data_IF_999682392919
#
_entry.id   IF_999682392919
#
_cell.length_a   1.000
_cell.length_b   1.000
_cell.length_c   1.000
_cell.angle_alpha   90.00
_cell.angle_beta   90.00
_cell.angle_gamma   90.00
#
_symmetry.space_group_name_H-M   'P 1'
#
loop_
_entity.id
_entity.type
_entity.pdbx_description
1 polymer ?
#
# COMPACT_ATOMS: atom_id res chain seq x y z
N UNK A 1 -7.25 18.19 10.69
CA UNK A 1 -8.11 19.05 11.03
C UNK A 1 -8.80 19.05 12.04
N UNK A 2 -9.23 17.85 12.17
CA UNK A 2 -9.87 17.02 13.42
C UNK A 2 -9.55 17.38 14.79
N UNK A 3 -8.24 17.71 15.02
CA UNK A 3 -7.72 17.70 16.19
C UNK A 3 -8.02 19.74 16.81
N UNK A 4 -7.57 20.37 15.65
CA UNK A 4 -7.73 21.71 15.13
C UNK A 4 -9.33 22.31 15.58
N UNK A 5 -10.64 21.79 15.01
CA UNK A 5 -11.50 21.71 15.41
C UNK A 5 -12.11 21.72 17.04
N UNK A 6 -11.78 20.08 17.41
CA UNK A 6 -11.83 20.14 18.63
C UNK A 6 -11.33 20.91 19.52
N UNK A 7 -9.99 21.51 19.57
CA UNK A 7 -9.19 22.60 20.17
C UNK A 7 -9.85 24.17 20.24
N UNK A 8 -10.67 24.11 18.91
CA UNK A 8 -11.06 25.41 18.86
C UNK A 8 -12.69 25.27 19.28
N UNK A 9 -13.33 24.57 19.51
CA UNK A 9 -14.46 24.03 20.36
C UNK A 9 -14.17 24.43 22.02
N UNK A 10 -13.08 23.88 22.45
CA UNK A 10 -12.64 24.26 23.62
C UNK A 10 -11.62 25.59 23.86
N UNK A 11 -12.25 26.50 22.52
CA UNK A 11 -11.72 27.79 22.92
C UNK A 11 -10.15 27.94 22.77
N UNK A 12 -9.54 26.63 22.68
CA UNK A 12 -8.13 26.72 22.18
C UNK A 12 -7.87 26.93 21.24
N UNK A 13 -6.67 28.23 20.36
CA UNK A 13 -6.42 28.48 19.09
C UNK A 13 -5.43 28.90 18.85
N UNK A 14 -4.35 28.98 19.99
CA UNK A 14 -3.20 29.53 19.77
C UNK A 14 -2.77 27.92 20.07
N UNK A 15 -1.21 27.65 19.75
CA UNK A 15 -0.63 26.40 20.05
C UNK A 15 0.38 26.58 21.33
N UNK A 16 0.75 27.40 21.69
CA UNK A 16 1.09 27.82 23.00
C UNK A 16 -0.50 27.87 24.09
N UNK A 17 -0.94 27.77 23.94
CA UNK A 17 -2.41 27.27 24.88
C UNK A 17 -2.13 26.01 25.11
N UNK A 18 -1.84 25.48 23.95
CA UNK A 18 -2.35 23.36 23.94
C UNK A 18 -1.56 23.00 25.58
N UNK A 19 -2.26 22.55 26.09
CA UNK A 19 -1.41 21.56 27.02
C UNK A 19 -2.04 19.90 27.09
N UNK A 20 -1.19 19.52 28.00
CA UNK A 20 -0.82 17.69 27.93
C UNK A 20 -2.38 17.37 28.49
N UNK A 21 -3.42 18.22 29.13
CA UNK A 21 -5.14 17.86 29.17
C UNK A 21 -5.06 18.03 28.07
N UNK A 22 -5.37 19.15 27.44
CA UNK A 22 -6.41 19.13 26.62
C UNK A 22 -6.18 18.13 25.28
N UNK A 23 -4.86 17.92 24.96
CA UNK A 23 -4.20 16.96 24.02
C UNK A 23 -4.73 15.31 24.60
N UNK A 24 -5.11 15.44 25.77
CA UNK A 24 -5.52 13.73 26.30
C UNK A 24 -7.07 14.09 26.24
N UNK A 25 -8.16 14.96 26.52
CA UNK A 25 -9.10 15.01 26.35
C UNK A 25 -9.81 14.26 24.49
N UNK A 26 -8.67 15.12 23.90
CA UNK A 26 -9.01 14.73 22.14
C UNK A 26 -8.59 13.34 22.25
N UNK A 27 -7.81 12.83 22.80
CA UNK A 27 -7.71 10.98 22.71
C UNK A 27 -8.62 10.74 23.03
N UNK A 28 -9.40 11.14 24.21
CA UNK A 28 -10.60 10.44 24.71
C UNK A 28 -11.79 10.30 23.66
N UNK A 29 -12.06 12.16 23.71
CA UNK A 29 -13.19 11.82 22.28
C UNK A 29 -13.11 11.21 21.04
N UNK A 30 -11.50 10.63 20.53
CA UNK A 30 -11.57 9.98 19.35
C UNK A 30 -11.82 8.26 20.26
N UNK A 31 -11.61 7.78 21.47
CA UNK A 31 -12.05 6.74 21.89
C UNK A 31 -13.58 6.55 22.22
N UNK A 32 -13.91 7.64 22.08
CA UNK A 32 -15.56 7.85 22.25
C UNK A 32 -16.17 7.59 20.79
N UNK A 33 -15.15 8.32 19.83
CA UNK A 33 -15.76 8.03 18.65
C UNK A 33 -15.72 6.96 18.03
N UNK A 34 -14.81 5.87 18.71
CA UNK A 34 -14.61 4.24 18.06
C UNK A 34 -13.58 4.51 17.25
N UNK A 35 -12.82 5.12 17.48
CA UNK A 35 -11.42 5.30 16.55
C UNK A 35 -10.49 3.83 16.89
N UNK A 36 -10.20 3.31 15.70
CA UNK A 36 -9.01 2.32 15.99
C UNK A 36 -7.52 2.40 16.78
N UNK A 37 -7.68 1.44 17.73
CA UNK A 37 -6.17 1.94 18.34
C UNK A 37 -5.33 2.03 17.50
N UNK A 38 -4.80 1.99 16.13
CA UNK A 38 -4.17 2.12 15.10
C UNK A 38 -4.13 3.76 14.92
N UNK A 39 -5.53 4.09 14.53
CA UNK A 39 -5.89 5.49 14.37
C UNK A 39 -5.20 6.46 15.05
N UNK A 40 -5.98 6.27 16.14
CA UNK A 40 -5.19 7.00 17.43
C UNK A 40 -3.65 7.25 17.43
N UNK A 41 -3.28 6.03 17.63
CA UNK A 41 -1.58 5.73 17.90
C UNK A 41 -0.37 6.68 16.41
N UNK A 42 -1.61 6.75 15.26
CA UNK A 42 -0.71 7.64 14.05
C UNK A 42 -1.34 8.89 14.44
N UNK A 43 -2.30 9.05 14.75
CA UNK A 43 -2.57 10.78 15.21
C UNK A 43 -1.80 10.90 16.37
N UNK A 44 -1.41 10.72 17.12
CA UNK A 44 -0.43 10.63 18.46
C UNK A 44 0.62 11.00 17.72
N UNK A 45 1.06 10.45 16.86
CA UNK A 45 2.70 10.90 16.72
C UNK A 45 2.49 11.61 15.39
N UNK A 46 1.51 11.82 14.63
CA UNK A 46 1.66 13.11 14.12
C UNK A 46 1.40 14.51 14.85
N UNK A 47 0.42 14.48 16.00
CA UNK A 47 1.12 15.67 17.08
C UNK A 47 1.78 15.43 17.64
N UNK A 48 2.59 14.83 17.99
CA UNK A 48 4.05 15.16 18.92
C UNK A 48 5.01 15.32 17.87
N UNK A 49 5.00 15.07 16.35
CA UNK A 49 5.54 15.51 15.54
C UNK A 49 5.72 16.88 14.85
N UNK A 50 4.29 17.51 15.08
CA UNK A 50 3.93 18.81 15.06
C UNK A 50 4.15 19.68 16.12
N UNK A 51 4.28 19.44 17.45
CA UNK A 51 4.57 19.86 18.62
C UNK A 51 5.96 20.10 18.77
N UNK A 52 6.66 18.80 18.36
CA UNK A 52 8.07 19.08 18.49
C UNK A 52 8.85 20.18 17.21
N UNK A 53 8.37 20.26 16.24
CA UNK A 53 8.27 21.14 14.85
C UNK A 53 8.47 22.54 15.88
N UNK A 54 6.76 22.94 16.18
CA UNK A 54 7.03 24.57 17.07
C UNK A 54 8.15 24.63 18.07
N UNK A 55 8.22 23.49 18.71
CA UNK A 55 9.29 23.73 20.07
C UNK A 55 11.01 24.29 19.32
N UNK A 56 11.15 23.58 17.80
CA UNK A 56 12.23 23.63 16.85
C UNK A 56 12.57 25.04 16.16
N UNK A 57 11.01 25.57 15.87
CA UNK A 57 10.84 26.87 15.46
C UNK A 57 10.72 28.04 16.60
N UNK A 58 11.02 28.04 17.91
CA UNK A 58 10.95 28.46 19.15
C UNK A 58 9.59 29.42 19.15
N UNK A 59 8.51 28.63 19.05
CA UNK A 59 7.16 29.41 18.91
C UNK A 59 6.17 28.90 20.37
N UNK A 60 6.85 27.82 20.44
CA UNK A 60 6.64 26.86 21.85
C UNK A 60 8.05 26.67 22.97
N UNK A 61 7.69 26.70 24.31
CA UNK A 61 8.94 25.95 25.19
C UNK A 61 8.86 24.34 25.18
N UNK A 62 8.07 24.38 25.69
CA UNK A 62 7.87 23.42 25.51
C UNK A 62 7.05 22.25 24.49
N UNK A 63 7.04 21.16 24.46
CA UNK A 63 6.34 19.87 23.53
C UNK A 63 5.16 19.69 24.16
N UNK A 64 3.60 19.70 24.32
CA UNK A 64 2.92 19.56 25.74
C UNK A 64 2.14 17.82 25.11
N UNK A 65 2.77 17.34 23.88
CA UNK A 65 2.68 16.11 23.60
C UNK A 65 3.87 14.86 23.94
N UNK A 66 4.82 15.29 24.43
CA UNK A 66 5.77 14.53 24.54
C UNK A 66 5.47 13.54 25.36
N UNK A 67 4.81 13.71 26.58
CA UNK A 67 4.58 12.45 27.79
C UNK A 67 3.09 12.06 27.04
N UNK A 68 2.51 11.92 26.24
CA UNK A 68 1.39 11.30 25.87
C UNK A 68 1.99 9.66 25.10
N UNK A 69 1.08 8.68 25.30
CA UNK A 69 1.58 7.33 25.31
C UNK A 69 0.71 6.53 24.14
N UNK A 70 0.88 6.21 23.35
CA UNK A 70 -0.34 5.49 22.48
C UNK A 70 -0.68 4.13 23.07
N UNK A 71 -1.83 3.94 22.97
CA UNK A 71 -2.55 2.94 22.91
C UNK A 71 -1.79 1.56 22.62
N UNK A 72 -1.67 0.55 23.35
CA UNK A 72 -0.74 -0.88 22.55
C UNK A 72 -1.55 -1.14 21.79
N UNK A 73 -1.11 -1.21 20.21
CA UNK A 73 -1.92 -2.02 19.26
C UNK A 73 -1.31 -3.30 19.30
N UNK A 74 -2.13 -4.11 19.30
CA UNK A 74 -2.06 -5.84 19.26
C UNK A 74 -1.45 -5.95 17.70
N UNK A 75 -0.41 -6.53 17.58
CA UNK A 75 0.53 -6.81 16.26
C UNK A 75 -0.43 -8.24 15.81
N UNK A 76 -1.31 -8.40 14.96
CA UNK A 76 -1.62 -9.40 14.43
C UNK A 76 -0.79 -9.69 13.47
N UNK A 77 -0.33 -11.03 13.73
CA UNK A 77 0.09 -11.71 12.86
C UNK A 77 -0.34 -11.50 11.43
N UNK A 78 0.87 -11.77 10.39
CA UNK A 78 0.51 -11.18 8.83
C UNK A 78 -0.42 -12.54 8.83
N UNK A 79 -1.02 -12.60 7.81
CA UNK A 79 -1.55 -12.85 6.88
C UNK A 79 -0.85 -13.97 6.03
N UNK A 80 -0.44 -15.01 5.70
CA UNK A 80 0.43 -15.79 4.48
C UNK A 80 -1.02 -16.88 4.24
N UNK A 81 -1.15 -16.53 2.73
CA UNK A 81 -1.46 -17.48 1.82
C UNK A 81 -0.77 -18.58 1.43
N UNK A 82 -1.47 -19.79 1.40
CA UNK A 82 -0.47 -20.94 0.77
C UNK A 82 -0.70 -21.42 -0.65
N UNK A 83 0.77 -21.86 -1.03
CA UNK A 83 1.02 -22.05 -2.68
C UNK A 83 -0.57 -21.84 -3.27
N UNK A 84 -0.77 -22.82 -2.96
CA UNK A 84 -2.37 -23.73 -3.55
C UNK A 84 -3.69 -21.94 -3.14
N UNK A 85 -3.98 -21.41 -2.52
CA UNK A 85 -4.10 -20.29 -2.61
C UNK A 85 -4.14 -19.36 -3.44
N UNK A 86 -2.72 -18.81 -3.62
CA UNK A 86 -2.07 -17.77 -4.59
C UNK A 86 -2.51 -18.34 -5.56
N UNK A 87 -2.11 -19.52 -6.27
CA UNK A 87 -2.28 -20.16 -7.21
C UNK A 87 -3.98 -19.96 -8.01
N UNK A 88 -4.93 -20.31 -6.67
CA UNK A 88 -5.93 -20.23 -6.93
C UNK A 88 -6.31 -19.08 -7.29
N UNK A 89 -5.76 -17.54 -6.58
CA UNK A 89 -5.95 -16.60 -6.74
C UNK A 89 -5.52 -15.87 -7.92
N UNK A 90 -4.55 -16.23 -8.42
CA UNK A 90 -4.09 -15.62 -9.61
C UNK A 90 -4.51 -16.21 -11.19
N UNK A 91 -5.34 -17.53 -10.76
CA UNK A 91 -6.02 -18.07 -12.10
C UNK A 91 -7.86 -17.63 -11.77
N UNK A 92 -7.68 -16.64 -11.26
CA UNK A 92 -9.21 -16.06 -11.31
C UNK A 92 -9.46 -15.23 -12.38
N UNK A 93 -8.60 -13.84 -12.85
CA UNK A 93 -8.87 -13.66 -13.86
C UNK A 93 -9.25 -14.13 -15.28
N UNK A 94 -9.86 -14.67 -16.02
CA UNK A 94 -10.02 -15.73 -16.90
C UNK A 94 -9.52 -15.07 -18.40
N UNK A 95 -9.43 -13.95 -17.88
CA UNK A 95 -8.24 -13.38 -19.65
C UNK A 95 -9.09 -13.00 -20.48
N UNK A 96 -10.65 -13.23 -20.64
CA UNK A 96 -11.96 -12.50 -21.66
C UNK A 96 -11.90 -11.36 -22.05
N UNK A 97 -11.44 -10.32 -21.05
CA UNK A 97 -11.85 -9.10 -21.54
C UNK A 97 -10.65 -8.08 -21.29
N UNK A 98 -9.81 -7.11 -22.27
CA UNK A 98 -8.84 -6.20 -21.26
C UNK A 98 -8.56 -5.75 -19.94
N UNK A 99 -9.58 -5.88 -19.08
CA UNK A 99 -9.36 -5.79 -17.73
C UNK A 99 -8.89 -6.90 -16.94
N UNK A 100 -9.93 -8.13 -17.20
CA UNK A 100 -9.16 -9.02 -16.55
C UNK A 100 -7.80 -9.93 -17.11
N UNK A 101 -7.52 -9.20 -18.27
CA UNK A 101 -5.85 -9.99 -18.90
C UNK A 101 -4.78 -8.98 -18.16
N UNK A 102 -5.28 -7.36 -17.80
CA UNK A 102 -4.35 -6.39 -16.90
C UNK A 102 -4.33 -7.09 -15.55
N UNK A 103 -5.42 -7.07 -15.06
CA UNK A 103 -5.38 -7.98 -13.68
C UNK A 103 -4.73 -8.82 -13.52
N UNK A 104 -5.04 -9.65 -14.18
CA UNK A 104 -3.76 -10.90 -14.49
C UNK A 104 -2.53 -10.31 -14.10
N UNK A 105 -1.76 -10.01 -15.44
CA UNK A 105 -0.63 -9.22 -15.26
C UNK A 105 -0.16 -8.48 -14.00
N UNK A 106 -0.90 -7.64 -13.28
CA UNK A 106 -0.89 -7.21 -11.91
C UNK A 106 -0.83 -7.80 -11.11
N UNK A 107 -1.63 -8.91 -11.13
CA UNK A 107 -1.59 -10.12 -9.95
C UNK A 107 -0.12 -10.93 -9.84
N UNK A 108 -0.01 -11.28 -10.83
CA UNK A 108 1.45 -11.82 -11.41
C UNK A 108 2.60 -11.25 -10.96
N UNK A 109 2.88 -10.23 -11.51
CA UNK A 109 4.01 -9.25 -11.42
C UNK A 109 3.81 -9.08 -9.77
N UNK A 110 2.81 -8.75 -9.39
CA UNK A 110 3.04 -8.61 -7.53
C UNK A 110 3.23 -9.74 -6.97
N UNK A 111 3.18 -10.71 -7.38
CA UNK A 111 3.11 -12.18 -6.55
C UNK A 111 4.78 -12.81 -6.87
N UNK A 112 5.07 -12.58 -8.06
CA UNK A 112 6.74 -13.12 -8.88
C UNK A 112 7.79 -12.01 -8.17
N UNK A 113 7.60 -10.86 -7.95
CA UNK A 113 8.57 -9.71 -7.76
C UNK A 113 8.69 -9.35 -5.83
N UNK A 114 7.07 -9.65 -5.45
CA UNK A 114 7.04 -8.73 -4.52
C UNK A 114 7.31 -7.33 -3.75
N UNK A 115 6.95 -6.48 -4.97
CA UNK A 115 7.01 -4.66 -5.13
C UNK A 115 5.43 -4.82 -4.49
N UNK A 116 6.20 -3.04 -3.62
CA UNK A 116 4.99 -2.72 -2.99
C UNK A 116 3.71 -2.19 -4.00
N UNK A 117 2.24 -2.00 -3.47
CA UNK A 117 1.30 -1.34 -4.43
C UNK A 117 1.85 -0.25 -5.03
N UNK A 118 2.44 0.73 -4.09
CA UNK A 118 2.49 1.96 -5.10
C UNK A 118 3.60 1.80 -6.01
N UNK A 119 4.47 1.22 -6.04
CA UNK A 119 5.88 0.89 -6.64
C UNK A 119 4.91 0.25 -8.19
N UNK A 120 3.81 -1.19 -8.01
CA UNK A 120 3.25 -1.80 -9.43
C UNK A 120 2.34 -0.86 -10.16
N UNK A 121 1.53 -0.01 -9.25
CA UNK A 121 0.94 1.39 -9.96
C UNK A 121 1.06 1.99 -10.42
N UNK A 122 3.03 2.77 -10.23
CA UNK A 122 3.47 3.88 -10.76
C UNK A 122 4.95 3.29 -11.38
N UNK A 123 4.61 2.14 -11.97
CA UNK A 123 5.85 1.39 -13.39
C UNK A 123 5.02 1.92 -14.36
N UNK A 124 5.97 2.31 -14.68
CA UNK A 124 6.41 3.31 -16.02
C UNK A 124 7.11 2.28 -17.30
N UNK A 125 6.69 2.67 -19.14
CA UNK A 125 6.93 1.62 -19.99
C UNK A 125 8.54 1.41 -19.91
N UNK A 126 8.85 2.30 -19.54
CA UNK A 126 10.58 2.26 -19.72
C UNK A 126 10.92 1.48 -18.16
N UNK A 127 10.26 1.36 -17.10
CA UNK A 127 10.83 0.65 -15.88
C UNK A 127 10.83 -1.04 -16.33
N UNK A 128 10.47 -1.63 -17.16
CA UNK A 128 9.98 -2.71 -17.95
C UNK A 128 11.12 -3.26 -18.94
N UNK A 129 11.73 -4.03 -18.33
CA UNK A 129 12.49 -4.62 -19.91
C UNK A 129 11.93 -6.22 -20.06
N UNK A 130 11.40 -5.97 -20.86
CA UNK A 130 10.85 -7.38 -21.16
C UNK A 130 11.60 -8.55 -22.05
N UNK A 131 12.62 -8.19 -22.68
CA UNK A 131 13.26 -8.93 -23.02
C UNK A 131 14.49 -10.12 -22.06
N UNK A 132 15.19 -9.16 -21.25
CA UNK A 132 15.99 -10.01 -20.21
C UNK A 132 14.99 -10.10 -18.91
N UNK A 133 13.42 -9.59 -18.83
CA UNK A 133 12.79 -10.12 -17.75
C UNK A 133 12.91 -9.54 -16.09
N UNK A 134 13.48 -8.12 -16.54
CA UNK A 134 13.03 -7.44 -15.18
C UNK A 134 12.20 -5.98 -15.21
N UNK A 135 11.87 -5.43 -14.55
CA UNK A 135 11.89 -4.20 -13.74
C UNK A 135 13.08 -3.15 -12.56
N UNK A 136 12.76 -1.89 -13.24
CA UNK A 136 13.40 -1.38 -12.26
C UNK A 136 12.26 -0.52 -11.07
N UNK A 137 12.44 -0.77 -9.61
CA UNK A 137 11.88 0.10 -8.80
C UNK A 137 12.70 1.46 -8.76
N UNK A 138 11.56 2.22 -8.15
CA UNK A 138 12.75 3.28 -7.54
C UNK A 138 11.28 4.00 -6.47
N UNK A 139 12.49 4.24 -5.27
CA UNK A 139 11.99 4.93 -3.96
C UNK A 139 13.10 5.81 -3.37
N UNK A 140 12.62 7.11 -4.10
CA UNK A 140 13.38 8.29 -4.14
C UNK A 140 14.62 8.27 -4.77
N UNK A 141 15.95 8.55 -4.39
CA UNK A 141 17.01 8.76 -4.62
C UNK A 141 17.50 7.04 -5.53
N UNK A 142 16.69 5.55 -4.15
CA UNK A 142 17.32 4.45 -4.48
C UNK A 142 16.82 3.87 -5.89
N UNK A 143 17.33 3.20 -6.63
CA UNK A 143 16.87 2.35 -8.20
C UNK A 143 17.32 0.90 -7.03
N UNK A 144 16.28 -0.05 -7.51
CA UNK A 144 16.61 -1.44 -7.38
C UNK A 144 15.96 -2.19 -8.85
N UNK A 145 17.08 -3.26 -9.45
CA UNK A 145 16.50 -3.99 -10.01
C UNK A 145 15.73 -5.04 -9.74
N UNK A 146 14.29 -5.57 -10.04
CA UNK A 146 13.83 -7.15 -9.92
C UNK A 146 13.42 -7.74 -10.90
N UNK A 147 14.63 -9.28 -11.08
CA UNK A 147 14.03 -9.98 -12.21
C UNK A 147 12.46 -10.79 -11.62
N UNK A 148 11.61 -10.70 -12.85
CA UNK A 148 10.52 -11.38 -13.09
C UNK A 148 10.68 -13.10 -13.80
N UNK A 149 9.49 -14.25 -13.08
CA UNK A 149 9.71 -15.47 -13.73
C UNK A 149 8.90 -14.89 -15.49
N UNK A 150 9.05 -16.25 -16.00
CA UNK A 150 8.41 -16.65 -17.10
C UNK A 150 6.68 -16.53 -17.29
N UNK A 151 6.04 -17.15 -16.19
CA UNK A 151 4.85 -16.74 -16.13
C UNK A 151 4.13 -15.28 -16.04
N UNK A 152 5.19 -14.54 -15.05
CA UNK A 152 4.68 -12.62 -15.10
C UNK A 152 5.12 -12.52 -16.41
N UNK A 153 6.17 -12.84 -16.87
CA UNK A 153 6.39 -12.22 -18.15
C UNK A 153 5.58 -12.64 -19.34
N UNK A 154 5.32 -13.71 -19.51
CA UNK A 154 3.98 -14.13 -20.30
C UNK A 154 2.29 -13.22 -19.97
N UNK A 155 2.13 -13.09 -18.88
CA UNK A 155 0.65 -12.20 -18.42
C UNK A 155 1.33 -10.29 -18.88
N UNK A 156 2.56 -10.15 -19.02
CA UNK A 156 3.07 -8.57 -19.33
C UNK A 156 2.44 -8.63 -20.66
N UNK A 157 3.28 -9.85 -21.02
CA UNK A 157 2.97 -9.64 -22.78
C UNK A 157 1.88 -10.16 -23.03
N UNK A 158 0.89 -10.38 -23.24
CA UNK A 158 -0.62 -10.97 -23.18
C UNK A 158 -1.22 -9.06 -22.44
N UNK A 159 -0.78 -8.69 -21.86
CA UNK A 159 -1.39 -7.63 -21.09
C UNK A 159 -1.08 -6.50 -22.20
N UNK A 160 0.18 -6.30 -22.86
CA UNK A 160 0.59 -5.36 -24.08
C UNK A 160 0.08 -5.63 -25.13
N UNK A 161 -0.12 -6.83 -25.58
CA UNK A 161 -0.65 -6.78 -26.98
C UNK A 161 -2.28 -6.93 -26.87
N UNK A 162 -2.76 -7.75 -26.00
CA UNK A 162 -4.62 -7.67 -25.90
C UNK A 162 -5.24 -6.80 -25.58
N UNK A 163 -4.76 -6.03 -24.11
CA UNK A 163 -5.57 -5.08 -23.36
C UNK A 163 -5.14 -3.53 -23.19
N UNK A 164 -3.76 -3.56 -23.21
CA UNK A 164 -3.36 -2.30 -22.64
C UNK A 164 -4.24 -1.04 -23.89
N UNK A 165 -4.19 -1.03 -25.22
CA UNK A 165 -4.34 -0.38 -26.26
C UNK A 165 -5.66 -0.01 -25.97
N UNK A 166 -6.03 -0.60 -26.03
CA UNK A 166 -7.58 -1.08 -25.46
C UNK A 166 -8.17 -0.22 -24.44
N UNK A 167 -7.51 -0.61 -23.14
CA UNK A 167 -7.94 0.44 -22.08
C UNK A 167 -7.81 1.81 -22.10
N UNK A 168 -6.75 1.87 -23.43
CA UNK A 168 -6.24 3.13 -23.21
C UNK A 168 -6.60 4.00 -23.67
N UNK A 169 -7.71 3.70 -25.05
CA UNK A 169 -9.05 4.46 -25.84
C UNK A 169 -8.60 5.31 -26.42
N UNK A 170 -7.67 5.21 -27.14
CA UNK A 170 -6.69 6.13 -28.12
C UNK A 170 -5.63 7.44 -27.00
N UNK A 171 -5.78 7.31 -25.76
CA UNK A 171 -4.96 7.88 -25.25
C UNK A 171 -3.52 8.10 -24.88
N UNK A 172 -2.43 8.87 -25.14
CA UNK A 172 -1.06 8.15 -24.50
C UNK A 172 -1.35 8.25 -22.52
N UNK A 173 -0.19 7.01 -22.38
CA UNK A 173 -0.09 7.02 -21.27
C UNK A 173 1.59 6.36 -21.18
N UNK A 174 2.14 7.42 -20.13
CA UNK A 174 3.13 6.32 -19.53
C UNK A 174 3.65 5.59 -18.79
N UNK A 175 2.54 5.27 -18.00
CA UNK A 175 2.16 4.08 -17.32
C UNK A 175 1.44 2.79 -18.01
N UNK A 176 2.77 1.83 -17.93
CA UNK A 176 2.22 1.00 -17.64
C UNK A 176 1.15 0.00 -17.49
N UNK A 177 0.91 0.05 -16.32
CA UNK A 177 -0.45 -0.85 -15.73
C UNK A 177 -1.89 0.65 -16.19
N UNK A 178 -2.61 0.41 -16.75
CA UNK A 178 -4.00 1.91 -16.85
C UNK A 178 -4.99 1.24 -16.28
N UNK A 179 -5.96 2.38 -15.95
CA UNK A 179 -7.49 1.70 -15.33
C UNK A 179 -7.69 1.63 -16.80
N UNK A 180 -9.91 1.46 -16.39
CA UNK A 180 -10.18 1.40 -17.58
C UNK A 180 -10.60 2.61 -18.09
N UNK A 181 -10.12 3.89 -17.62
CA UNK A 181 -10.07 5.26 -18.70
C UNK A 181 -8.96 5.54 -19.15
N UNK A 182 -7.73 4.73 -19.42
CA UNK A 182 -6.48 4.73 -19.98
C UNK A 182 -5.72 6.03 -18.53
N UNK A 183 -6.17 6.20 -17.29
CA UNK A 183 -5.31 7.44 -16.93
C UNK A 183 -4.73 6.10 -15.82
N UNK A 184 -3.81 6.44 -14.87
CA UNK A 184 -3.19 6.03 -14.16
C UNK A 184 -3.91 4.26 -12.47
N UNK A 185 -3.77 3.81 -12.38
CA UNK A 185 -4.04 2.97 -11.65
C UNK A 185 -4.12 3.92 -10.30
N UNK A 186 -5.46 3.62 -9.08
CA UNK A 186 -5.12 3.96 -7.72
C UNK A 186 -4.80 2.69 -6.59
N UNK A 187 -4.55 3.27 -5.74
CA UNK A 187 -4.09 2.32 -4.51
C UNK A 187 -5.39 1.69 -4.40
N UNK A 188 -6.70 2.16 -4.11
CA UNK A 188 -8.07 1.52 -4.13
C UNK A 188 -8.41 1.04 -5.01
N UNK A 189 -8.25 1.44 -6.23
CA UNK A 189 -8.58 0.34 -7.64
C UNK A 189 -8.22 -1.16 -7.20
N UNK A 190 -6.86 -0.73 -7.12
CA UNK A 190 -5.95 -2.35 -7.06
C UNK A 190 -6.60 -3.23 -5.95
N UNK A 191 -6.40 -2.55 -4.63
CA UNK A 191 -6.95 -2.96 -3.77
C UNK A 191 -8.23 -3.86 -3.89
N UNK A 192 -9.52 -3.26 -4.39
CA UNK A 192 -10.72 -3.77 -5.02
C UNK A 192 -10.66 -4.89 -5.96
N UNK A 193 -9.62 -4.63 -6.59
CA UNK A 193 -9.59 -6.19 -7.66
C UNK A 193 -8.85 -7.52 -6.90
N UNK A 194 -7.82 -7.00 -6.13
CA UNK A 194 -7.69 -8.02 -5.12
C UNK A 194 -8.33 -8.63 -4.34
N UNK A 195 -9.45 -8.16 -3.74
CA UNK A 195 -10.64 -8.37 -3.18
C UNK A 195 -11.81 -9.39 -3.71
N UNK A 196 -12.02 -8.55 -5.07
CA UNK A 196 -12.89 -9.47 -5.73
C UNK A 196 -12.34 -10.63 -6.47
N UNK A 197 -11.32 -10.83 -6.36
CA UNK A 197 -10.70 -11.89 -7.20
C UNK A 197 -9.96 -13.16 -5.79
N UNK A 198 -9.98 -12.34 -4.72
CA UNK A 198 -10.19 -13.14 -2.92
C UNK A 198 -11.02 -14.28 -2.77
N UNK A 199 -12.26 -13.06 -3.22
CA UNK A 199 -13.89 -14.10 -2.78
C UNK A 199 -14.31 -14.77 -4.32
N UNK A 200 -13.67 -14.70 -5.33
CA UNK A 200 -13.89 -15.42 -5.79
C UNK A 200 -13.35 -16.92 -6.01
N UNK A 201 -11.73 -16.64 -5.64
CA UNK A 201 -10.85 -17.99 -5.40
C UNK A 201 -11.49 -18.77 -3.74
N UNK A 202 -12.42 -17.98 -3.31
CA UNK A 202 -13.26 -18.91 -1.76
C UNK A 202 -12.18 -18.82 -0.71
N UNK A 203 -11.63 -17.44 -1.31
CA UNK A 203 -10.38 -16.98 0.24
C UNK A 203 -10.91 -16.52 1.09
N UNK A 204 -11.07 -17.30 2.47
CA UNK A 204 -12.00 -17.02 3.93
C UNK A 204 -11.16 -15.53 4.38
N UNK A 205 -9.65 -15.84 4.12
CA UNK A 205 -8.91 -14.76 4.53
C UNK A 205 -9.50 -13.04 4.30
N UNK A 206 -9.23 -12.21 5.18
CA UNK A 206 -9.41 -10.93 4.73
C UNK A 206 -8.02 -10.37 3.90
N UNK A 207 -7.83 -10.68 2.90
CA UNK A 207 -6.59 -10.32 1.92
C UNK A 207 -5.91 -8.79 1.29
N UNK A 208 -5.21 -8.74 1.06
CA UNK A 208 -4.86 -7.58 1.07
C UNK A 208 -3.42 -7.24 0.28
N UNK A 209 -2.77 -6.13 -0.78
CA UNK A 209 -1.65 -6.65 -0.98
C UNK A 209 -0.60 -6.50 -0.12
N UNK A 210 -0.53 -6.31 0.64
CA UNK A 210 0.45 -6.82 2.04
C UNK A 210 0.47 -8.32 1.90
N UNK A 211 -0.69 -8.72 1.50
CA UNK A 211 -0.84 -10.16 2.42
C UNK A 211 -0.17 -11.17 0.84
N UNK A 212 -0.22 -10.60 -0.04
CA UNK A 212 0.23 -11.38 -1.31
C UNK A 212 2.05 -10.88 -1.23
N UNK A 213 2.48 -9.86 -0.93
CA UNK A 213 4.12 -9.58 -0.52
C UNK A 213 4.49 -10.26 0.50
N UNK A 214 3.37 -10.57 1.69
CA UNK A 214 4.07 -11.44 2.67
C UNK A 214 3.96 -12.74 2.32
N UNK A 215 3.19 -13.63 1.46
CA UNK A 215 2.81 -14.52 1.04
C UNK A 215 4.08 -14.63 0.49
N UNK A 216 4.34 -14.02 -1.14
CA UNK A 216 6.05 -14.06 -1.51
C UNK A 216 6.89 -14.22 -0.76
N UNK A 217 7.60 -13.31 -0.03
CA UNK A 217 8.65 -13.26 1.08
C UNK A 217 8.31 -15.08 1.56
N UNK A 218 7.40 -14.96 2.18
CA UNK A 218 7.15 -16.09 3.21
C UNK A 218 7.28 -17.81 2.16
N UNK A 219 7.25 -17.21 1.10
CA UNK A 219 7.63 -18.48 -0.04
C UNK A 219 9.25 -18.90 -0.38
N UNK A 220 9.18 -17.54 -0.51
CA UNK A 220 10.89 -17.44 -1.12
C UNK A 220 12.07 -18.03 -0.17
N UNK A 221 11.35 -17.14 1.28
CA UNK A 221 12.11 -18.17 1.96
C UNK A 221 12.43 -19.34 2.55
N UNK A 222 11.03 -19.98 2.39
CA UNK A 222 10.70 -21.38 2.21
C UNK A 222 11.14 -22.56 1.19
N UNK A 223 11.80 -21.75 0.19
CA UNK A 223 12.59 -22.14 -0.59
C UNK A 223 14.08 -22.48 -0.85
N UNK A 224 14.54 -21.95 0.95
CA UNK A 224 16.18 -21.67 0.83
C UNK A 224 16.37 -19.98 0.35
N UNK A 225 16.34 -19.09 0.01
CA UNK A 225 16.18 -17.91 -0.53
C UNK A 225 17.03 -16.66 0.91
N UNK A 226 17.86 -16.55 1.16
CA UNK A 226 18.22 -15.50 2.28
C UNK A 226 17.31 -14.82 2.58
N UNK A 227 17.21 -14.52 3.89
CA UNK A 227 16.21 -13.38 4.52
C UNK A 227 16.80 -11.72 4.45
N UNK A 228 17.91 -11.80 3.87
CA UNK A 228 18.42 -10.22 3.98
C UNK A 228 18.47 -10.00 2.58
N UNK A 229 17.94 -10.98 1.55
CA UNK A 229 17.58 -10.83 0.01
C UNK A 229 16.14 -10.36 0.04
N UNK A 230 15.32 -10.67 0.91
CA UNK A 230 13.90 -10.22 0.71
C UNK A 230 13.63 -9.02 1.46
N UNK A 231 14.19 -8.78 2.53
CA UNK A 231 14.09 -7.43 3.17
C UNK A 231 14.43 -6.01 2.21
N UNK A 232 15.31 -6.42 1.04
CA UNK A 232 15.22 -4.90 0.02
C UNK A 232 14.28 -4.71 -0.92
#
# INVERSE_FOLDING_TARGET
>A
MQMITYLEEKEIREAAKVTKTSLHGYILHMEEQGKAATTISRMMAAIKAFFNYECMQARIRRNPAESLHAPKVEKKAPVILSVDQVSALLAQPSGQTPKEIRDKAMLALLYATGIRVSELIGIQMEDINMNIGFLVCRDGERERTIPFGRSAKAALEEYLEHARNELLRGKGSDYFFVNCTGGAMSRQGFWKIIKYYGEKAGIEEDITPHTLRHSFAAHLIARGADMRAVQT
#
